data_IF_014615495783
#
_entry.id   IF_014615495783
#
_cell.length_a   1.000
_cell.length_b   1.000
_cell.length_c   1.000
_cell.angle_alpha   90.00
_cell.angle_beta   90.00
_cell.angle_gamma   90.00
#
_symmetry.space_group_name_H-M   'P 1'
#
loop_
_entity.id
_entity.type
_entity.pdbx_description
1 polymer ?
#
# COMPACT_ATOMS: atom_id res chain seq x y z
N UNK A 1 -4.50 -91.48 48.37
CA UNK A 1 -3.33 -91.18 48.86
C UNK A 1 -2.26 -90.48 48.18
N UNK A 2 -1.05 -89.80 48.80
CA UNK A 2 -0.14 -88.89 48.40
C UNK A 2 -0.15 -88.36 47.43
N UNK A 3 0.10 -87.08 47.56
CA UNK A 3 0.90 -85.91 48.43
C UNK A 3 1.56 -84.72 47.91
N UNK A 4 0.50 -83.63 48.59
CA UNK A 4 1.56 -82.32 47.81
C UNK A 4 2.65 -82.02 48.97
N UNK A 5 3.82 -81.88 48.57
CA UNK A 5 5.20 -81.26 49.10
C UNK A 5 5.74 -80.26 48.15
N UNK A 6 5.70 -79.06 48.56
CA UNK A 6 6.54 -78.14 48.99
C UNK A 6 7.78 -77.84 48.66
N UNK A 7 7.70 -76.45 47.92
CA UNK A 7 9.28 -75.63 48.04
C UNK A 7 10.45 -76.31 48.49
N UNK A 8 11.04 -76.05 47.55
CA UNK A 8 12.66 -74.82 47.22
C UNK A 8 12.82 -73.42 46.98
N UNK A 9 12.91 -72.61 48.29
CA UNK A 9 13.32 -71.35 47.81
C UNK A 9 14.70 -71.41 46.94
N UNK A 10 14.99 -71.29 46.21
CA UNK A 10 16.56 -70.69 45.43
C UNK A 10 16.52 -69.16 45.36
N UNK A 11 17.27 -69.01 46.37
CA UNK A 11 17.69 -67.38 46.52
C UNK A 11 18.85 -67.30 45.57
N UNK A 12 18.31 -66.39 44.39
CA UNK A 12 19.67 -65.74 43.72
C UNK A 12 19.78 -64.04 43.66
N UNK A 13 19.88 -63.79 44.30
CA UNK A 13 21.14 -62.65 44.17
C UNK A 13 20.72 -62.00 42.74
N UNK A 14 20.38 -60.50 43.41
CA UNK A 14 19.97 -59.64 42.42
C UNK A 14 22.11 -58.75 41.90
N UNK A 15 21.94 -58.58 40.72
CA UNK A 15 23.65 -57.65 40.20
C UNK A 15 22.43 -56.52 39.59
N UNK A 16 23.32 -55.84 40.95
CA UNK A 16 23.55 -54.54 41.08
C UNK A 16 24.42 -54.04 39.93
N UNK A 17 23.74 -53.43 38.97
CA UNK A 17 24.89 -51.84 38.11
C UNK A 17 24.64 -52.61 36.92
N UNK A 18 23.34 -51.81 36.24
CA UNK A 18 23.13 -50.96 34.52
C UNK A 18 23.60 -50.01 35.17
N UNK A 19 24.67 -49.34 34.78
CA UNK A 19 24.79 -47.63 34.80
C UNK A 19 23.44 -46.90 34.13
N UNK A 20 22.91 -46.31 34.33
CA UNK A 20 22.01 -44.87 34.00
C UNK A 20 22.79 -44.09 33.20
N UNK A 21 22.89 -44.75 31.95
CA UNK A 21 23.50 -44.43 30.68
C UNK A 21 22.56 -43.02 30.74
N UNK A 22 23.13 -41.24 31.15
CA UNK A 22 22.68 -40.16 30.24
C UNK A 22 21.70 -40.63 28.62
N UNK A 23 20.75 -40.45 28.25
CA UNK A 23 20.24 -40.54 27.42
C UNK A 23 20.90 -39.23 26.22
N UNK A 24 22.02 -40.28 25.50
CA UNK A 24 22.98 -39.19 24.67
C UNK A 24 21.74 -38.87 23.54
N UNK A 25 21.10 -37.72 23.53
CA UNK A 25 19.73 -37.40 22.51
C UNK A 25 20.39 -37.45 21.30
N UNK A 26 20.03 -38.82 20.57
CA UNK A 26 20.81 -39.45 19.27
C UNK A 26 20.04 -38.34 18.54
N UNK A 27 20.55 -37.12 17.75
CA UNK A 27 20.20 -36.13 16.87
C UNK A 27 20.09 -37.37 15.89
N UNK A 28 20.51 -38.52 15.49
CA UNK A 28 20.31 -39.06 14.29
C UNK A 28 18.67 -40.07 14.70
N UNK A 29 17.64 -40.15 15.93
CA UNK A 29 16.78 -40.51 15.98
C UNK A 29 15.49 -40.24 14.91
N UNK A 30 15.15 -40.60 14.11
CA UNK A 30 14.45 -40.55 13.37
C UNK A 30 12.99 -39.45 13.56
N UNK A 31 12.57 -39.84 15.00
CA UNK A 31 12.12 -39.16 15.78
C UNK A 31 11.75 -37.84 16.11
N UNK A 32 13.27 -37.41 16.01
CA UNK A 32 14.03 -36.12 17.03
C UNK A 32 13.86 -35.08 15.94
N UNK A 33 14.79 -36.06 14.72
CA UNK A 33 14.79 -35.60 12.86
C UNK A 33 13.68 -35.14 12.54
N UNK A 34 12.28 -35.85 12.52
CA UNK A 34 11.30 -35.46 11.85
C UNK A 34 10.84 -34.64 13.05
N UNK A 35 11.10 -33.92 13.97
CA UNK A 35 10.16 -33.12 15.04
C UNK A 35 11.06 -32.14 14.76
N UNK A 36 12.57 -31.98 14.12
CA UNK A 36 13.32 -30.70 14.46
C UNK A 36 12.52 -29.62 12.65
N UNK A 37 12.80 -30.76 11.80
CA UNK A 37 12.20 -30.91 10.19
C UNK A 37 11.04 -29.69 10.63
N UNK A 38 9.63 -30.72 10.92
CA UNK A 38 8.61 -30.15 11.24
C UNK A 38 8.65 -29.05 12.16
N UNK A 39 8.85 -29.02 12.98
CA UNK A 39 9.31 -27.17 13.79
C UNK A 39 10.00 -26.01 12.81
N UNK A 40 11.24 -26.49 12.14
CA UNK A 40 11.40 -26.13 10.85
C UNK A 40 11.10 -25.28 10.08
N UNK A 41 9.91 -26.36 9.13
CA UNK A 41 9.03 -26.02 8.26
C UNK A 41 7.80 -25.14 8.74
N UNK A 42 7.47 -25.32 9.79
CA UNK A 42 6.03 -24.67 10.47
C UNK A 42 6.46 -23.34 10.76
N UNK A 43 8.10 -23.08 11.55
CA UNK A 43 8.52 -21.83 11.91
C UNK A 43 8.77 -20.98 10.07
N UNK A 44 9.26 -21.54 9.16
CA UNK A 44 9.04 -20.97 7.90
C UNK A 44 8.07 -20.16 7.32
N UNK A 45 7.18 -21.78 7.51
CA UNK A 45 5.60 -21.02 6.71
C UNK A 45 4.80 -20.06 8.14
N UNK A 46 4.93 -19.70 8.83
CA UNK A 46 4.87 -19.03 9.99
C UNK A 46 5.18 -17.51 9.33
N UNK A 47 6.83 -17.18 9.32
CA UNK A 47 7.48 -16.48 8.59
C UNK A 47 6.72 -15.92 7.28
N UNK A 48 6.35 -16.81 5.97
CA UNK A 48 6.36 -16.53 4.93
C UNK A 48 4.57 -16.09 5.11
N UNK A 49 3.68 -16.77 5.80
CA UNK A 49 2.19 -16.16 5.92
C UNK A 49 2.38 -14.83 6.62
N UNK A 50 3.63 -14.35 7.43
CA UNK A 50 3.34 -12.90 7.96
C UNK A 50 3.63 -11.76 7.00
N UNK A 51 4.86 -12.35 6.20
CA UNK A 51 5.15 -12.05 5.32
C UNK A 51 4.10 -11.52 3.65
N UNK A 52 3.91 -12.24 3.62
CA UNK A 52 2.36 -12.56 2.46
C UNK A 52 0.78 -11.75 3.01
N UNK A 53 0.74 -11.67 4.37
CA UNK A 53 -0.26 -10.82 4.56
C UNK A 53 0.47 -9.33 4.88
N UNK A 54 1.51 -8.90 5.17
CA UNK A 54 2.47 -7.73 5.27
C UNK A 54 1.80 -7.43 3.94
N UNK A 55 2.23 -7.85 2.44
CA UNK A 55 2.14 -7.44 1.24
C UNK A 55 0.90 -7.54 1.08
N UNK A 56 -0.22 -7.82 1.43
CA UNK A 56 -1.61 -7.89 0.72
C UNK A 56 -2.04 -6.70 1.76
N UNK A 57 -2.28 -6.32 2.87
CA UNK A 57 -2.52 -4.94 3.34
C UNK A 57 -1.79 -4.04 2.74
N UNK A 58 -0.32 -3.87 2.26
CA UNK A 58 -0.44 -2.88 1.88
C UNK A 58 -1.03 -3.21 0.35
N UNK A 59 -1.52 -4.00 -0.44
CA UNK A 59 -2.19 -3.85 -1.80
C UNK A 59 -3.19 -3.64 -2.04
N UNK A 60 -3.85 -3.94 -0.36
CA UNK A 60 -5.63 -3.43 -0.33
C UNK A 60 -5.22 -2.12 -0.26
N UNK A 61 -5.15 -1.31 0.67
CA UNK A 61 -4.85 0.03 0.93
C UNK A 61 -4.20 0.20 -0.19
N UNK A 62 -3.45 0.24 -1.23
CA UNK A 62 -2.99 1.01 -2.38
C UNK A 62 -4.29 0.66 -3.06
N UNK A 63 -4.94 -0.05 -3.30
CA UNK A 63 -6.05 -0.58 -4.12
C UNK A 63 -7.02 0.21 -3.87
N UNK A 64 -7.77 0.74 -2.96
CA UNK A 64 -7.89 1.50 -1.83
C UNK A 64 -7.90 2.84 -2.55
N UNK A 65 -6.97 3.13 -2.21
CA UNK A 65 -6.35 4.51 -2.53
C UNK A 65 -6.56 4.79 -4.24
N UNK A 66 -5.92 4.19 -5.00
CA UNK A 66 -6.25 4.14 -6.75
C UNK A 66 -7.86 4.52 -6.98
N UNK A 67 -8.38 3.50 -6.27
CA UNK A 67 -10.10 3.74 -6.67
C UNK A 67 -10.44 4.67 -6.09
N UNK A 68 -10.30 5.43 -4.86
CA UNK A 68 -10.21 6.54 -4.42
C UNK A 68 -10.09 8.16 -5.36
N UNK A 69 -9.04 7.84 -6.37
CA UNK A 69 -8.51 8.85 -7.28
C UNK A 69 -9.03 8.62 -8.32
N UNK A 70 -9.72 7.03 -8.49
CA UNK A 70 -10.24 6.89 -10.08
C UNK A 70 -11.52 7.47 -9.78
N UNK A 71 -12.34 7.39 -8.38
CA UNK A 71 -13.72 7.64 -7.90
C UNK A 71 -13.92 9.63 -8.29
N UNK A 72 -12.72 9.81 -7.77
CA UNK A 72 -12.71 11.45 -7.69
C UNK A 72 -12.28 12.09 -9.31
N UNK A 73 -11.42 11.05 -9.79
CA UNK A 73 -11.41 11.59 -11.66
C UNK A 73 -12.64 11.64 -12.35
N UNK A 74 -13.45 10.36 -11.87
CA UNK A 74 -14.95 10.58 -12.53
C UNK A 74 -15.94 11.44 -12.19
N UNK A 75 -16.11 11.73 -10.92
CA UNK A 75 -16.33 12.51 -10.36
C UNK A 75 -15.96 14.23 -10.93
N UNK A 76 -14.82 14.29 -11.15
CA UNK A 76 -14.19 15.53 -12.40
C UNK A 76 -14.48 15.58 -13.55
N UNK A 77 -14.27 13.99 -14.26
CA UNK A 77 -14.75 14.12 -15.74
C UNK A 77 -16.33 14.80 -15.52
N UNK A 78 -17.01 14.32 -14.65
CA UNK A 78 -18.76 14.66 -14.97
C UNK A 78 -18.83 16.24 -14.93
N UNK A 79 -17.64 17.26 -14.94
CA UNK A 79 -18.00 18.45 -14.58
C UNK A 79 -17.58 19.54 -16.08
N UNK A 80 -16.61 18.31 -16.59
CA UNK A 80 -15.95 18.38 -17.99
C UNK A 80 -17.67 18.17 -19.26
N UNK A 81 -18.14 16.80 -19.34
CA UNK A 81 -19.44 16.06 -19.42
C UNK A 81 -20.66 17.11 -19.46
N UNK A 82 -20.58 17.41 -18.10
CA UNK A 82 -22.49 18.78 -17.82
C UNK A 82 -21.22 19.74 -16.96
N UNK A 83 -20.98 20.87 -18.28
CA UNK A 83 -20.75 21.95 -17.42
C UNK A 83 -21.54 22.82 -16.59
N UNK A 84 -22.51 22.53 -16.36
CA UNK A 84 -24.34 23.42 -15.90
C UNK A 84 -23.57 23.05 -14.21
N UNK A 85 -23.19 21.56 -13.55
CA UNK A 85 -22.78 21.31 -12.15
C UNK A 85 -21.61 22.40 -12.14
N UNK A 86 -21.22 22.98 -12.80
CA UNK A 86 -19.94 24.35 -12.35
C UNK A 86 -20.82 25.11 -11.16
N UNK A 87 -21.78 25.67 -11.15
CA UNK A 87 -22.62 26.22 -10.68
C UNK A 87 -22.66 25.81 -9.29
N UNK A 88 -22.39 24.51 -8.87
CA UNK A 88 -22.43 24.24 -7.42
C UNK A 88 -21.51 24.94 -6.99
N UNK A 89 -20.01 24.50 -7.69
CA UNK A 89 -18.70 24.90 -6.95
C UNK A 89 -18.76 26.62 -7.11
N UNK A 90 -18.94 27.17 -7.67
CA UNK A 90 -19.00 28.47 -7.52
C UNK A 90 -19.73 29.29 -7.19
N UNK A 91 -21.08 28.32 -6.51
CA UNK A 91 -21.80 28.88 -5.47
C UNK A 91 -21.38 29.07 -4.05
N UNK A 92 -20.74 27.64 -4.06
CA UNK A 92 -20.03 27.04 -2.51
C UNK A 92 -18.31 27.60 -2.39
N UNK A 93 -17.84 28.18 -3.69
CA UNK A 93 -16.45 28.77 -3.17
C UNK A 93 -16.98 30.60 -2.82
N UNK A 94 -18.41 30.82 -3.35
CA UNK A 94 -18.88 32.46 -2.91
C UNK A 94 -19.12 32.30 -1.84
N UNK A 95 -19.50 31.25 -0.61
CA UNK A 95 -19.99 31.46 0.48
C UNK A 95 -18.59 30.74 1.27
N UNK A 96 -17.72 29.98 1.11
CA UNK A 96 -16.17 29.58 1.59
C UNK A 96 -15.13 30.32 1.48
N UNK A 97 -15.28 30.80 -0.14
CA UNK A 97 -14.01 31.30 -0.40
C UNK A 97 -13.92 32.48 -1.14
N UNK A 98 -15.25 33.77 -0.69
CA UNK A 98 -15.62 34.64 -1.64
C UNK A 98 -14.75 35.45 -2.74
N UNK A 99 -13.49 35.50 -2.28
CA UNK A 99 -12.55 36.43 -2.85
C UNK A 99 -11.50 35.23 -3.58
N UNK A 100 -12.02 33.77 -3.87
CA UNK A 100 -11.48 33.02 -4.91
C UNK A 100 -11.26 33.49 -6.36
N UNK A 101 -10.74 33.20 -7.24
CA UNK A 101 -10.79 33.12 -8.90
C UNK A 101 -12.44 32.52 -9.21
N UNK A 102 -12.45 31.44 -8.73
CA UNK A 102 -13.52 30.54 -8.67
C UNK A 102 -15.12 30.96 -8.49
N UNK A 103 -15.10 31.64 -7.39
CA UNK A 103 -16.42 32.53 -6.89
C UNK A 103 -16.97 33.43 -7.95
N UNK A 104 -15.87 34.39 -8.87
CA UNK A 104 -16.07 35.00 -9.48
C UNK A 104 -16.21 34.76 -11.14
N UNK A 105 -15.54 33.60 -11.29
CA UNK A 105 -15.51 32.98 -12.23
C UNK A 105 -17.08 32.70 -13.16
N UNK A 106 -16.68 32.70 -14.71
CA UNK A 106 -17.50 32.54 -15.84
C UNK A 106 -17.70 31.05 -15.99
N UNK A 107 -19.15 30.70 -16.60
CA UNK A 107 -19.35 29.36 -16.82
C UNK A 107 -18.24 29.19 -17.98
N UNK A 108 -17.76 29.46 -18.83
CA UNK A 108 -16.75 29.04 -19.86
C UNK A 108 -15.46 28.86 -19.08
N UNK A 109 -14.74 29.74 -18.26
CA UNK A 109 -13.61 29.52 -17.40
C UNK A 109 -13.72 28.55 -16.74
N UNK A 110 -15.03 27.90 -16.17
CA UNK A 110 -14.96 26.56 -15.40
C UNK A 110 -14.87 25.53 -16.05
N UNK A 111 -15.69 25.56 -17.01
CA UNK A 111 -15.29 24.51 -18.28
C UNK A 111 -13.09 24.23 -18.79
N UNK A 112 -12.59 25.18 -18.82
CA UNK A 112 -11.29 25.48 -18.87
C UNK A 112 -10.44 25.06 -17.94
N UNK A 113 -11.05 25.47 -16.46
CA UNK A 113 -10.57 25.12 -15.23
C UNK A 113 -10.94 23.83 -14.66
N UNK A 114 -12.31 23.43 -15.25
CA UNK A 114 -12.14 21.85 -14.79
C UNK A 114 -11.81 20.60 -15.44
N UNK A 115 -11.11 21.41 -17.14
CA UNK A 115 -10.36 20.28 -17.90
C UNK A 115 -9.23 20.41 -17.07
N UNK A 116 -7.99 21.87 -16.48
CA UNK A 116 -7.13 21.71 -15.91
C UNK A 116 -7.14 20.72 -14.52
N UNK A 117 -8.43 21.03 -13.98
CA UNK A 117 -8.22 20.04 -12.44
C UNK A 117 -8.40 18.65 -13.06
N UNK A 118 -8.78 17.99 -14.05
CA UNK A 118 -8.81 16.77 -14.38
C UNK A 118 -7.33 16.28 -14.73
N UNK A 119 -6.81 17.66 -15.61
CA UNK A 119 -5.31 16.91 -16.27
C UNK A 119 -4.33 16.90 -14.93
N UNK A 120 -4.38 17.77 -13.95
CA UNK A 120 -4.29 17.90 -12.66
C UNK A 120 -3.75 16.10 -11.61
N UNK A 121 -5.27 16.23 -11.63
CA UNK A 121 -5.52 14.62 -11.06
C UNK A 121 -4.57 13.25 -11.76
N UNK A 122 -4.70 13.32 -12.82
CA UNK A 122 -4.21 12.84 -14.47
C UNK A 122 -2.50 12.91 -13.73
N UNK A 123 -1.83 13.81 -13.30
CA UNK A 123 -0.34 14.35 -13.19
C UNK A 123 -0.02 13.65 -11.70
N UNK A 124 -0.85 13.79 -11.11
CA UNK A 124 -0.67 12.94 -9.71
C UNK A 124 -0.82 11.73 -9.73
N UNK A 125 -1.45 11.05 -10.51
CA UNK A 125 -1.36 9.47 -10.40
C UNK A 125 -0.45 8.84 -11.00
N UNK A 126 0.03 9.95 -11.77
CA UNK A 126 1.12 8.97 -13.00
C UNK A 126 2.92 9.62 -12.09
N UNK A 127 2.70 10.51 -11.23
CA UNK A 127 3.33 10.98 -10.23
C UNK A 127 3.83 9.92 -9.36
N UNK A 128 2.62 9.56 -9.27
CA UNK A 128 2.65 8.41 -7.76
C UNK A 128 3.36 7.27 -8.30
N UNK A 129 3.07 6.90 -9.67
CA UNK A 129 3.26 5.67 -10.10
C UNK A 129 4.98 5.93 -10.21
N UNK A 130 5.70 6.68 -10.82
CA UNK A 130 6.79 7.23 -11.13
C UNK A 130 7.73 7.11 -9.28
N UNK A 131 7.43 7.60 -8.27
CA UNK A 131 7.81 7.80 -7.13
C UNK A 131 7.62 6.48 -6.30
N UNK A 132 6.90 5.04 -6.94
CA UNK A 132 6.79 3.97 -6.59
C UNK A 132 7.26 2.94 -7.27
N UNK A 133 8.25 3.61 -8.18
CA UNK A 133 9.38 2.85 -9.77
C UNK A 133 8.38 1.89 -10.32
N UNK A 134 7.32 2.40 -10.41
CA UNK A 134 6.37 1.53 -11.42
C UNK A 134 6.13 2.33 -13.21
N UNK A 135 6.63 3.02 -13.07
CA UNK A 135 7.33 3.57 -14.12
C UNK A 135 8.47 4.09 -14.22
N UNK A 136 10.21 3.57 -14.99
CA UNK A 136 11.20 4.35 -15.47
C UNK A 136 11.15 5.72 -15.13
N UNK A 137 12.19 6.44 -15.02
CA UNK A 137 13.19 7.51 -14.98
C UNK A 137 12.61 8.43 -16.74
N UNK A 138 12.95 7.34 -18.02
CA UNK A 138 12.50 7.76 -19.30
C UNK A 138 10.94 8.08 -19.43
N UNK A 139 10.47 7.32 -19.00
CA UNK A 139 8.90 7.36 -19.10
C UNK A 139 8.36 8.36 -18.36
N UNK A 140 9.14 8.90 -17.05
CA UNK A 140 8.46 10.17 -15.93
C UNK A 140 9.13 11.20 -17.03
N UNK A 141 10.03 11.21 -17.59
CA UNK A 141 10.58 12.53 -18.08
C UNK A 141 9.77 12.58 -19.26
N UNK A 142 9.02 12.09 -19.81
CA UNK A 142 7.89 12.67 -21.36
C UNK A 142 6.57 13.06 -20.72
N UNK A 143 5.91 12.38 -19.17
CA UNK A 143 5.17 12.83 -18.42
C UNK A 143 5.60 14.43 -17.76
N UNK A 144 6.60 14.78 -17.19
CA UNK A 144 7.06 15.27 -16.46
C UNK A 144 7.33 17.00 -17.61
N UNK A 145 7.91 16.77 -18.88
CA UNK A 145 7.64 17.65 -19.90
C UNK A 145 6.21 18.25 -20.59
N UNK A 146 5.35 17.04 -20.30
CA UNK A 146 3.54 17.46 -20.75
C UNK A 146 3.45 18.34 -19.84
N UNK A 147 3.59 17.78 -18.31
CA UNK A 147 3.41 18.95 -17.12
C UNK A 147 3.92 20.11 -17.29
N UNK A 148 5.36 20.26 -17.68
CA UNK A 148 5.32 21.61 -18.13
C UNK A 148 4.99 22.58 -19.04
N UNK A 149 4.29 21.70 -20.12
CA UNK A 149 3.71 22.29 -20.88
C UNK A 149 2.47 22.71 -20.45
N UNK A 150 1.72 22.11 -19.89
CA UNK A 150 1.02 22.68 -19.30
C UNK A 150 0.57 23.14 -18.12
N UNK A 151 1.36 23.68 -17.20
CA UNK A 151 1.91 24.77 -16.57
C UNK A 151 1.99 25.99 -16.96
N UNK A 152 2.40 26.31 -18.23
CA UNK A 152 2.40 27.20 -19.17
C UNK A 152 1.16 28.17 -18.93
N UNK A 153 0.11 27.48 -18.78
CA UNK A 153 -1.24 28.04 -18.72
C UNK A 153 -1.61 28.88 -17.28
N UNK A 154 -2.14 29.90 -17.70
CA UNK A 154 -2.35 30.50 -16.53
C UNK A 154 -3.25 29.53 -15.29
N UNK A 155 -4.15 29.13 -16.07
CA UNK A 155 -5.45 28.34 -15.58
C UNK A 155 -4.77 27.05 -14.94
N UNK A 156 -3.50 26.46 -15.32
CA UNK A 156 -2.80 25.28 -14.37
C UNK A 156 -2.60 25.90 -12.95
N UNK A 157 -1.74 27.31 -12.88
CA UNK A 157 -1.64 27.69 -12.04
C UNK A 157 -2.13 28.20 -10.76
N UNK A 158 -3.25 28.50 -11.51
CA UNK A 158 -4.73 28.75 -10.51
C UNK A 158 -5.05 27.40 -10.19
N UNK A 159 -5.34 26.25 -10.81
CA UNK A 159 -6.00 25.31 -10.35
C UNK A 159 -5.10 24.73 -9.11
N UNK A 160 -3.05 24.87 -9.35
CA UNK A 160 -2.56 24.19 -8.19
C UNK A 160 -2.73 25.21 -7.12
N UNK A 161 -2.99 26.57 -7.14
CA UNK A 161 -3.45 27.73 -6.00
C UNK A 161 -4.43 27.07 -5.35
N UNK A 162 -5.51 27.14 -5.86
CA UNK A 162 -6.94 26.55 -5.56
C UNK A 162 -7.32 25.76 -4.63
N UNK A 163 -6.72 24.29 -4.86
CA UNK A 163 -6.39 23.05 -4.62
C UNK A 163 -5.26 22.18 -4.20
N UNK A 164 -4.48 23.42 -3.28
CA UNK A 164 -3.39 22.87 -1.91
C UNK A 164 -4.47 22.32 -0.96
N UNK A 165 -3.99 20.99 -0.33
CA UNK A 165 -4.40 20.29 0.18
C UNK A 165 -5.36 19.19 -0.38
N UNK A 166 -5.66 19.47 -1.26
CA UNK A 166 -6.45 18.33 -2.19
C UNK A 166 -6.03 17.46 -2.45
N UNK A 167 -4.87 17.92 -3.10
CA UNK A 167 -4.12 16.12 -3.64
C UNK A 167 -2.34 15.85 -2.88
N UNK A 168 -1.71 14.66 -3.33
CA UNK A 168 -0.65 14.31 -2.39
C UNK A 168 0.41 15.55 -2.34
N UNK A 169 0.70 15.41 -1.20
CA UNK A 169 2.08 16.66 -0.52
C UNK A 169 3.14 16.66 -1.47
N UNK A 170 3.81 15.40 -1.34
CA UNK A 170 4.76 15.14 -2.78
C UNK A 170 4.81 15.70 -4.61
N UNK A 171 3.64 15.11 -4.78
CA UNK A 171 2.97 15.82 -6.18
C UNK A 171 3.24 17.24 -5.67
N UNK A 172 2.41 18.23 -5.25
CA UNK A 172 2.01 19.80 -4.74
C UNK A 172 3.56 20.40 -4.90
N UNK A 173 4.26 19.46 -4.13
CA UNK A 173 5.83 20.50 -3.98
C UNK A 173 6.52 20.24 -5.20
N UNK A 174 5.93 19.33 -6.11
CA UNK A 174 7.04 18.93 -6.95
C UNK A 174 6.46 20.04 -8.81
N UNK A 175 5.21 20.04 -8.39
CA UNK A 175 4.63 20.93 -9.72
C UNK A 175 4.34 22.49 -8.61
N UNK A 176 4.59 22.78 -7.45
CA UNK A 176 5.05 24.27 -6.96
C UNK A 176 6.66 24.72 -7.61
N UNK A 177 7.70 23.37 -7.48
CA UNK A 177 8.58 23.60 -8.13
C UNK A 177 8.88 23.80 -9.68
N UNK A 178 7.88 23.44 -10.08
CA UNK A 178 7.92 23.35 -11.50
C UNK A 178 7.35 24.63 -12.39
N UNK A 179 6.33 24.90 -11.23
CA UNK A 179 5.71 26.69 -11.57
C UNK A 179 6.78 27.75 -11.18
N UNK A 180 7.65 27.22 -10.28
CA UNK A 180 8.80 28.60 -9.94
C UNK A 180 10.24 28.42 -10.65
N UNK A 181 10.63 27.53 -11.59
CA UNK A 181 11.34 27.61 -12.55
C UNK A 181 11.03 28.26 -13.47
N UNK A 182 9.69 28.94 -14.03
CA UNK A 182 8.86 29.32 -14.73
C UNK A 182 9.08 30.94 -14.51
N UNK A 183 9.12 31.28 -13.42
CA UNK A 183 9.17 32.91 -12.61
C UNK A 183 10.38 33.56 -13.34
#
# INVERSE_FOLDING_TARGET
>A
MKGRREVRKILYVEPLGRSKGTPRLDIADPVVLSSIISTAVLTLTLVVFILSFRSQDKAIREAAYQKALDDYTDTIRMLVDKPELSKITVELARTTAPRSGTASASPEDMVIRNYFLLLYGLMERIHLLFRKNWIDKETWSQWSAFLEILAKHPMFGEVHRSSVGMFDKPFQDYVSDVLNRKS
#
